data_IF_733132975359
#
_entry.id   IF_733132975359
#
_cell.length_a   1.000
_cell.length_b   1.000
_cell.length_c   1.000
_cell.angle_alpha   90.00
_cell.angle_beta   90.00
_cell.angle_gamma   90.00
#
_symmetry.space_group_name_H-M   'P 1'
#
loop_
_entity.id
_entity.type
_entity.pdbx_description
1 polymer ?
#
# COMPACT_ATOMS: atom_id res chain seq x y z
N UNK A 1 -26.09 7.98 12.81
CA UNK A 1 -25.05 7.56 13.03
C UNK A 1 -23.77 8.13 12.93
N UNK A 2 -23.20 8.85 13.78
CA UNK A 2 -22.09 9.99 13.54
C UNK A 2 -20.98 9.56 12.87
N UNK A 3 -20.34 9.93 12.40
CA UNK A 3 -18.87 9.58 11.75
C UNK A 3 -17.95 8.77 12.44
N UNK A 4 -17.51 8.65 13.95
CA UNK A 4 -16.88 8.07 14.96
C UNK A 4 -18.04 6.95 15.19
N UNK A 5 -19.10 6.49 15.34
CA UNK A 5 -19.89 5.48 15.22
C UNK A 5 -19.65 4.71 14.14
N UNK A 6 -19.89 5.52 12.77
CA UNK A 6 -19.80 4.50 11.16
C UNK A 6 -18.12 3.70 11.62
N UNK A 7 -17.40 4.86 11.59
CA UNK A 7 -15.71 3.90 12.00
C UNK A 7 -15.51 3.30 13.10
N UNK A 8 -16.05 3.50 14.13
CA UNK A 8 -15.99 2.13 15.28
C UNK A 8 -16.84 0.80 14.78
N UNK A 9 -17.79 1.32 13.74
CA UNK A 9 -18.73 -0.31 13.04
C UNK A 9 -17.79 -0.69 12.13
N UNK A 10 -17.23 0.38 10.92
CA UNK A 10 -16.32 -0.36 10.32
C UNK A 10 -14.95 -1.34 10.68
N UNK A 11 -14.41 -1.03 11.82
CA UNK A 11 -13.32 -1.37 12.52
C UNK A 11 -13.64 -3.00 12.93
N UNK A 12 -15.20 -3.02 12.91
CA UNK A 12 -15.12 -4.64 12.95
C UNK A 12 -15.81 -5.18 12.19
N UNK A 13 -16.25 -4.63 10.73
CA UNK A 13 -16.27 -5.70 9.80
C UNK A 13 -14.68 -5.88 8.96
N UNK A 14 -13.22 -4.88 9.20
CA UNK A 14 -12.24 -5.55 8.62
C UNK A 14 -11.30 -4.23 8.76
N UNK A 15 -9.94 -4.33 9.09
CA UNK A 15 -9.20 -3.16 8.54
C UNK A 15 -9.52 -2.05 7.25
N UNK A 16 -9.80 -2.48 6.03
CA UNK A 16 -9.73 -1.78 5.45
C UNK A 16 -10.84 -1.07 5.11
N UNK A 17 -11.93 -1.26 6.01
CA UNK A 17 -13.60 -0.92 5.50
C UNK A 17 -13.85 0.39 6.28
N UNK A 18 -12.85 1.23 7.60
CA UNK A 18 -13.05 2.44 7.90
C UNK A 18 -12.06 3.48 6.66
N UNK A 19 -11.47 3.02 5.90
CA UNK A 19 -10.70 3.60 4.80
C UNK A 19 -11.48 3.92 3.37
N UNK A 20 -12.09 3.09 3.29
CA UNK A 20 -13.63 3.11 2.12
C UNK A 20 -14.46 4.07 2.70
N UNK A 21 -14.85 4.69 4.18
CA UNK A 21 -15.70 5.81 4.11
C UNK A 21 -15.02 7.51 4.12
N UNK A 22 -13.60 7.15 4.33
CA UNK A 22 -12.71 8.80 4.40
C UNK A 22 -12.59 8.78 2.76
N UNK A 23 -12.34 7.66 2.22
CA UNK A 23 -12.01 7.73 0.51
C UNK A 23 -10.32 9.26 0.58
N UNK A 24 -10.34 9.16 -0.41
CA UNK A 24 -9.08 10.06 -1.17
C UNK A 24 -7.66 9.20 -0.37
N UNK A 25 -6.82 9.77 -0.10
CA UNK A 25 -5.59 9.52 0.39
C UNK A 25 -5.55 9.60 2.05
N UNK A 26 -4.67 8.52 2.68
CA UNK A 26 -4.88 8.66 4.31
C UNK A 26 -3.90 7.74 4.63
N UNK A 27 -3.26 8.37 5.65
CA UNK A 27 -2.05 7.56 6.57
C UNK A 27 -2.59 6.20 7.48
N UNK A 28 -2.70 5.17 7.30
CA UNK A 28 -3.64 4.05 8.19
C UNK A 28 -2.28 3.78 8.69
N UNK A 29 -2.90 3.78 10.34
CA UNK A 29 -1.80 2.95 11.66
C UNK A 29 -2.24 2.09 12.22
N UNK A 30 -1.88 1.08 13.17
CA UNK A 30 -2.53 0.16 13.58
C UNK A 30 -2.70 -0.87 12.70
N UNK A 31 -3.62 -1.93 12.28
CA UNK A 31 -3.73 -2.60 11.58
C UNK A 31 -4.37 -2.02 10.30
N UNK A 32 -4.81 -0.80 10.52
CA UNK A 32 -5.33 -0.02 9.31
C UNK A 32 -6.48 0.89 9.88
N UNK A 33 -7.06 0.56 11.06
CA UNK A 33 -8.19 1.25 11.70
C UNK A 33 -8.10 2.71 11.97
N UNK A 34 -6.63 3.38 12.23
CA UNK A 34 -6.60 4.44 12.63
C UNK A 34 -6.33 5.41 11.21
N UNK A 35 -7.28 6.28 11.12
CA UNK A 35 -6.94 6.48 9.86
C UNK A 35 -7.01 8.43 10.19
N UNK A 36 -5.95 8.85 9.43
CA UNK A 36 -5.58 10.35 9.39
C UNK A 36 -5.98 10.95 8.01
N UNK A 37 -6.33 11.36 7.28
CA UNK A 37 -6.64 12.32 6.03
C UNK A 37 -5.21 12.79 5.17
N UNK A 38 -5.23 12.85 4.26
CA UNK A 38 -3.99 13.49 3.54
C UNK A 38 -4.27 14.25 2.55
N UNK A 39 -3.85 15.45 2.48
CA UNK A 39 -3.75 16.21 1.41
C UNK A 39 -2.94 16.11 0.17
N UNK A 40 -4.20 15.72 -1.09
CA UNK A 40 -3.28 15.81 -2.14
C UNK A 40 -3.30 17.16 -3.38
N UNK A 41 -2.15 17.79 -3.98
CA UNK A 41 -2.09 18.48 -4.63
C UNK A 41 -2.87 18.23 -5.97
N UNK A 42 -2.32 17.42 -6.45
CA UNK A 42 -2.26 16.72 -7.66
C UNK A 42 -3.61 15.81 -7.96
N UNK A 43 -3.84 15.20 -8.98
CA UNK A 43 -4.73 13.82 -9.41
C UNK A 43 -3.58 13.29 -10.31
N UNK A 44 -3.02 11.71 -9.27
CA UNK A 44 -2.16 11.07 -10.04
C UNK A 44 -2.96 9.78 -11.16
N UNK A 45 -1.88 9.15 -11.95
CA UNK A 45 -2.77 8.42 -12.48
C UNK A 45 -1.71 7.12 -12.65
N UNK A 46 -2.86 6.06 -12.43
CA UNK A 46 -2.56 4.99 -12.35
C UNK A 46 -2.99 3.54 -12.93
N UNK A 47 -1.88 2.36 -13.66
CA UNK A 47 -2.11 1.48 -14.21
C UNK A 47 -2.18 0.30 -13.14
N UNK A 48 -3.13 -0.69 -13.48
CA UNK A 48 -3.53 -1.96 -12.69
C UNK A 48 -3.24 -3.03 -13.02
N UNK A 49 -1.89 -3.84 -12.90
CA UNK A 49 -1.82 -4.71 -13.54
C UNK A 49 -2.32 -5.93 -12.93
N UNK A 50 -3.98 -6.46 -12.85
CA UNK A 50 -4.76 -7.49 -12.00
C UNK A 50 -4.35 -8.97 -12.55
N UNK A 51 -3.80 -9.90 -11.71
CA UNK A 51 -3.67 -10.86 -12.12
C UNK A 51 -5.11 -12.15 -11.76
N UNK A 52 -5.41 -13.25 -12.41
CA UNK A 52 -6.48 -13.76 -12.52
C UNK A 52 -6.41 -14.16 -10.81
N UNK A 53 -5.24 -14.70 -10.60
CA UNK A 53 -5.67 -15.81 -9.39
C UNK A 53 -4.59 -14.58 -8.14
N UNK A 54 -5.29 -14.57 -6.85
CA UNK A 54 -4.99 -14.10 -5.92
C UNK A 54 -4.06 -14.65 -5.19
N UNK A 55 -3.23 -14.12 -4.36
CA UNK A 55 -2.43 -14.88 -3.26
C UNK A 55 -2.92 -15.00 -1.69
N UNK A 56 -2.34 -15.69 -0.57
CA UNK A 56 -3.60 -16.00 0.46
C UNK A 56 -2.38 -14.72 1.37
N UNK A 57 -2.93 -13.70 1.61
CA UNK A 57 -2.84 -12.83 2.59
C UNK A 57 -1.92 -13.66 3.82
N UNK A 58 -2.60 -14.44 4.67
CA UNK A 58 -1.26 -15.40 5.68
C UNK A 58 -0.09 -16.05 5.22
N UNK A 59 -0.30 -16.28 3.68
CA UNK A 59 0.89 -16.70 3.26
C UNK A 59 2.02 -16.10 2.64
N UNK A 60 1.53 -14.64 2.56
CA UNK A 60 2.60 -14.08 2.11
C UNK A 60 3.00 -13.21 3.55
N UNK A 61 2.22 -12.86 5.03
CA UNK A 61 3.09 -12.39 5.58
C UNK A 61 3.77 -13.12 6.58
N UNK A 62 3.26 -15.40 6.18
CA UNK A 62 4.46 -15.70 6.55
C UNK A 62 5.52 -15.79 6.12
N UNK A 63 5.78 -15.69 4.65
CA UNK A 63 6.80 -15.44 4.13
C UNK A 63 7.73 -14.50 4.21
N UNK A 64 6.98 -12.70 4.23
CA UNK A 64 7.61 -11.79 4.82
C UNK A 64 8.50 -12.51 6.04
N UNK A 65 8.25 -12.45 7.31
CA UNK A 65 8.56 -13.09 8.63
C UNK A 65 9.56 -14.50 8.27
N UNK A 66 9.33 -14.75 7.39
CA UNK A 66 10.62 -15.99 6.75
C UNK A 66 11.76 -15.28 6.17
N UNK A 67 11.53 -14.12 5.44
CA UNK A 67 12.48 -13.61 4.82
C UNK A 67 12.91 -12.57 5.80
N UNK A 68 12.60 -11.90 6.62
CA UNK A 68 12.84 -10.96 7.64
C UNK A 68 14.13 -11.39 8.95
N UNK A 69 14.09 -13.91 8.55
CA UNK A 69 14.56 -14.09 9.62
C UNK A 69 14.27 -13.76 11.15
N UNK A 70 13.06 -14.10 11.06
CA UNK A 70 12.53 -13.99 12.49
C UNK A 70 12.80 -12.67 13.59
N UNK A 71 13.33 -11.81 13.23
CA UNK A 71 13.46 -10.39 13.60
C UNK A 71 12.47 -9.72 13.20
N UNK A 72 11.88 -9.31 14.37
CA UNK A 72 10.48 -8.52 13.98
C UNK A 72 10.89 -7.26 13.31
N UNK A 73 10.33 -7.27 12.64
CA UNK A 73 10.37 -6.08 11.38
C UNK A 73 10.42 -4.53 12.13
N UNK A 74 11.31 -3.86 12.40
CA UNK A 74 11.67 -2.32 12.68
C UNK A 74 9.95 -1.79 12.07
N UNK A 75 9.46 -1.31 13.29
CA UNK A 75 7.76 -0.30 13.10
C UNK A 75 8.50 0.71 11.61
N UNK A 76 7.49 -0.03 10.44
CA UNK A 76 7.71 0.88 9.36
C UNK A 76 8.33 2.85 9.79
N UNK A 77 9.15 3.60 9.15
CA UNK A 77 9.58 4.59 9.67
C UNK A 77 7.88 5.05 9.26
N UNK A 78 7.78 6.49 9.97
CA UNK A 78 6.65 6.96 8.94
C UNK A 78 6.50 7.83 7.66
N UNK A 79 5.47 7.65 6.57
CA UNK A 79 6.28 7.59 5.65
C UNK A 79 6.25 9.08 4.43
N UNK A 80 7.22 9.84 5.27
CA UNK A 80 7.82 11.55 5.47
C UNK A 80 7.45 11.45 3.51
N UNK A 81 8.38 10.60 2.41
CA UNK A 81 8.68 11.06 1.45
C UNK A 81 7.64 10.66 0.52
N UNK A 82 6.69 9.93 0.44
CA UNK A 82 4.96 9.34 0.11
C UNK A 82 4.10 10.86 0.75
N UNK A 83 3.84 11.56 2.04
CA UNK A 83 3.32 12.25 2.39
C UNK A 83 4.03 13.73 1.44
N UNK A 84 5.21 13.85 1.56
CA UNK A 84 5.54 15.28 0.60
C UNK A 84 5.25 15.36 -0.97
N UNK A 85 5.48 14.25 -1.09
CA UNK A 85 4.89 13.90 -2.89
C UNK A 85 3.36 13.77 -3.03
N UNK A 86 2.52 13.14 -1.93
CA UNK A 86 1.36 13.84 -2.56
C UNK A 86 0.72 15.51 -1.92
N UNK A 87 1.74 15.97 -1.19
CA UNK A 87 1.51 17.95 -0.22
C UNK A 87 2.11 18.64 -1.87
N UNK A 88 3.48 18.15 -2.85
CA UNK A 88 3.60 18.56 -3.79
C UNK A 88 2.64 18.36 -5.07
N UNK A 89 2.54 17.09 -5.49
CA UNK A 89 1.94 16.70 -6.26
C UNK A 89 2.56 16.16 -7.51
N UNK A 90 3.98 15.88 -7.18
CA UNK A 90 4.83 15.69 -8.14
C UNK A 90 4.73 14.07 -8.18
N UNK A 91 4.29 13.41 -9.12
CA UNK A 91 4.46 11.72 -9.96
C UNK A 91 5.61 11.18 -9.86
N UNK A 92 6.87 12.24 -10.31
CA UNK A 92 8.41 11.50 -9.90
C UNK A 92 8.48 11.35 -8.71
N UNK A 93 8.17 12.30 -8.13
CA UNK A 93 8.70 12.23 -6.49
C UNK A 93 7.77 11.25 -5.36
N UNK A 94 6.94 10.87 -6.12
CA UNK A 94 5.85 9.88 -5.30
C UNK A 94 6.30 8.50 -6.16
N UNK A 95 6.81 8.16 -7.41
CA UNK A 95 7.41 7.33 -8.18
C UNK A 95 8.67 6.57 -7.18
N UNK A 96 9.37 7.47 -7.10
CA UNK A 96 10.23 7.18 -6.40
C UNK A 96 10.25 6.65 -4.62
N UNK A 97 9.20 7.66 -4.03
CA UNK A 97 8.88 7.27 -2.63
C UNK A 97 7.87 5.76 -2.67
N UNK A 98 7.68 5.03 -3.65
CA UNK A 98 6.25 4.28 -3.25
C UNK A 98 7.19 2.84 -3.11
N UNK A 99 7.00 2.43 -1.96
CA UNK A 99 7.30 0.87 -1.71
C UNK A 99 6.10 0.05 -0.96
N UNK A 100 6.56 -0.95 -0.59
CA UNK A 100 5.16 -1.85 -0.12
C UNK A 100 6.10 -3.48 -0.02
N UNK A 101 6.23 -2.97 1.56
CA UNK A 101 6.91 -3.92 2.16
C UNK A 101 6.79 -5.44 1.99
N UNK A 102 5.80 -5.87 1.55
CA UNK A 102 5.35 -7.00 1.67
C UNK A 102 5.48 -7.55 -0.06
N UNK A 103 5.96 -6.36 -1.27
CA UNK A 103 6.23 -6.73 -2.33
C UNK A 103 7.54 -8.11 -2.50
N UNK A 104 8.54 -8.29 -1.81
CA UNK A 104 9.51 -9.01 -1.91
C UNK A 104 8.96 -10.67 -1.81
N UNK A 105 8.43 -10.53 -0.38
CA UNK A 105 7.84 -11.75 -0.15
C UNK A 105 6.46 -12.46 -1.30
N UNK A 106 5.52 -11.12 -2.12
CA UNK A 106 4.99 -11.63 -2.80
C UNK A 106 6.17 -12.34 -4.47
N UNK A 107 7.11 -11.15 -4.71
CA UNK A 107 7.71 -11.88 -5.23
C UNK A 107 8.06 -13.31 -5.43
N UNK A 108 9.10 -13.66 -3.91
CA UNK A 108 9.05 -15.00 -3.35
C UNK A 108 8.53 -16.16 -3.34
N UNK A 109 7.32 -15.87 -3.47
CA UNK A 109 6.38 -17.03 -3.40
C UNK A 109 5.92 -16.99 -5.14
N UNK A 110 5.55 -15.96 -5.71
CA UNK A 110 5.30 -16.09 -7.49
C UNK A 110 5.86 -15.09 -8.12
N UNK A 111 7.18 -15.35 -8.91
CA UNK A 111 8.06 -14.49 -9.37
C UNK A 111 7.87 -14.59 -10.58
N UNK A 112 6.87 -14.98 -11.21
CA UNK A 112 5.85 -14.69 -12.09
C UNK A 112 5.18 -13.05 -12.47
N UNK A 113 5.48 -12.65 -11.25
CA UNK A 113 5.04 -11.08 -11.22
C UNK A 113 6.08 -10.26 -11.62
N UNK A 114 7.38 -10.79 -11.47
CA UNK A 114 8.36 -9.95 -11.85
C UNK A 114 8.37 -9.32 -13.55
N UNK A 115 7.07 -10.69 -14.44
CA UNK A 115 7.10 -10.24 -15.82
C UNK A 115 6.37 -8.72 -15.91
N UNK A 116 5.32 -8.77 -14.82
CA UNK A 116 4.45 -7.68 -15.21
C UNK A 116 4.90 -6.64 -14.38
N UNK A 117 6.04 -6.30 -13.20
CA UNK A 117 6.43 -5.24 -12.96
C UNK A 117 7.45 -4.67 -14.17
N UNK A 118 8.44 -5.92 -14.53
CA UNK A 118 9.28 -5.00 -15.51
C UNK A 118 8.89 -5.27 -16.64
N UNK A 119 7.81 -5.36 -17.28
CA UNK A 119 7.12 -4.58 -18.65
C UNK A 119 6.39 -3.34 -18.05
N UNK A 120 6.14 -3.22 -16.71
CA UNK A 120 5.84 -1.72 -17.03
C UNK A 120 7.09 -0.70 -17.10
N UNK A 121 7.96 -1.17 -16.43
CA UNK A 121 9.03 -0.57 -16.40
C UNK A 121 9.82 0.18 -17.79
N UNK A 122 9.57 -0.39 -19.18
CA UNK A 122 9.44 -0.08 -20.65
C UNK A 122 8.52 1.25 -20.45
N UNK A 123 7.50 0.75 -20.43
CA UNK A 123 5.96 1.31 -20.44
C UNK A 123 5.92 2.99 -19.82
N UNK A 124 4.84 3.61 -19.58
CA UNK A 124 4.53 5.31 -19.26
C UNK A 124 4.32 5.31 -17.86
N UNK A 125 4.99 4.05 -17.30
CA UNK A 125 4.69 4.18 -16.05
C UNK A 125 6.28 4.41 -15.37
N UNK A 126 5.91 5.76 -14.36
CA UNK A 126 7.22 5.96 -13.13
C UNK A 126 7.92 5.04 -12.72
N UNK A 127 6.82 4.07 -12.12
CA UNK A 127 7.33 3.24 -11.32
C UNK A 127 6.42 1.73 -10.88
N UNK A 128 6.81 0.51 -10.61
CA UNK A 128 5.92 0.03 -10.41
C UNK A 128 6.73 -0.75 -8.89
N UNK A 129 5.40 -1.55 -8.14
CA UNK A 129 6.12 -2.03 -7.09
C UNK A 129 4.97 -2.98 -6.65
#
# INVERSE_FOLDING_TARGET
LSRDELDALAATLGSDVPFLLHGGNALGAGRGELITPVLSRSTFHWVLGVYAEGMSTPAVYAEFDRLAGGRGVNTPDEPRDVLAALGSGDPDALAVALRNDLAPAALSLRPELLRGIEAAGPAPALAAV
#
